data_IF_425175898625
#
_entry.id   IF_425175898625
#
_cell.length_a   1.000
_cell.length_b   1.000
_cell.length_c   1.000
_cell.angle_alpha   90.00
_cell.angle_beta   90.00
_cell.angle_gamma   90.00
#
_symmetry.space_group_name_H-M   'P 1'
#
loop_
_entity.id
_entity.type
_entity.pdbx_description
1 polymer ?
#
# COMPACT_ATOMS: atom_id res chain seq x y z
N UNK A 1 13.53 -9.79 -19.24
CA UNK A 1 12.14 -10.49 -19.12
C UNK A 1 12.17 -9.80 -17.60
N UNK A 2 10.91 -8.67 -17.49
CA UNK A 2 10.62 -7.98 -16.51
C UNK A 2 9.76 -9.09 -15.04
N UNK A 3 10.39 -9.79 -14.66
CA UNK A 3 9.30 -10.68 -14.11
C UNK A 3 8.93 -10.05 -12.78
N UNK A 4 9.88 -9.42 -12.15
CA UNK A 4 9.89 -8.83 -10.78
C UNK A 4 9.38 -7.49 -10.37
N UNK A 5 8.63 -6.63 -10.04
CA UNK A 5 7.90 -5.50 -9.73
C UNK A 5 8.15 -4.72 -7.90
N UNK A 6 9.32 -4.05 -8.44
CA UNK A 6 9.24 -3.09 -6.70
C UNK A 6 8.18 -2.04 -6.53
N UNK A 7 7.66 -2.15 -5.39
CA UNK A 7 6.30 -1.21 -4.73
C UNK A 7 7.36 -0.39 -3.69
N UNK A 8 7.85 0.95 -4.05
CA UNK A 8 8.01 1.43 -3.08
C UNK A 8 7.15 2.60 -2.69
N UNK A 9 7.33 2.68 -1.35
CA UNK A 9 6.61 3.67 -0.49
C UNK A 9 7.12 4.46 0.65
N UNK A 10 6.34 5.11 1.15
CA UNK A 10 6.63 6.09 2.42
C UNK A 10 6.08 5.88 3.89
N UNK A 11 6.54 6.55 4.58
CA UNK A 11 5.80 6.72 5.68
C UNK A 11 5.76 8.32 6.24
N UNK A 12 5.21 9.22 6.87
CA UNK A 12 5.22 10.71 7.50
C UNK A 12 4.86 10.37 8.75
N UNK A 13 5.88 10.99 9.37
CA UNK A 13 5.10 11.36 11.14
C UNK A 13 4.75 12.65 10.79
N UNK A 14 4.58 12.79 12.33
CA UNK A 14 3.65 14.23 12.38
C UNK A 14 5.17 15.34 12.79
N UNK A 15 6.27 15.34 12.82
CA UNK A 15 7.52 16.16 12.12
C UNK A 15 8.01 15.97 10.97
N UNK A 16 7.23 15.41 10.12
CA UNK A 16 7.05 15.49 8.39
C UNK A 16 8.48 14.55 8.61
N UNK A 17 8.99 13.44 9.19
CA UNK A 17 10.49 12.96 9.12
C UNK A 17 9.93 11.81 8.03
N UNK A 18 10.29 11.56 6.77
CA UNK A 18 10.31 10.38 5.74
C UNK A 18 10.41 9.43 5.87
N UNK A 19 10.10 7.86 6.11
CA UNK A 19 10.73 6.84 6.06
C UNK A 19 10.27 5.59 5.09
N UNK A 20 11.23 5.37 4.13
CA UNK A 20 10.92 4.51 3.03
C UNK A 20 11.23 3.09 3.52
N UNK A 21 10.00 2.14 2.23
CA UNK A 21 10.39 0.86 2.48
C UNK A 21 10.02 0.50 0.83
N UNK A 22 9.93 -0.22 0.31
CA UNK A 22 9.90 -1.25 -0.75
C UNK A 22 8.66 -3.02 -0.41
N UNK A 23 8.89 -3.24 -1.51
CA UNK A 23 7.59 -4.87 -1.02
C UNK A 23 7.74 -5.18 -2.61
N UNK A 24 8.63 -6.19 -3.02
CA UNK A 24 8.90 -6.83 -4.65
C UNK A 24 7.73 -8.10 -4.58
N UNK A 25 7.11 -8.03 -5.52
CA UNK A 25 6.08 -8.58 -6.50
C UNK A 25 6.65 -9.75 -7.84
N UNK A 26 6.34 -10.91 -7.91
CA UNK A 26 5.98 -11.28 -9.36
C UNK A 26 5.63 -10.80 -10.14
N UNK A 27 5.71 -10.87 -11.47
CA UNK A 27 4.70 -10.74 -12.45
C UNK A 27 4.38 -11.18 -13.27
N UNK A 28 3.54 -12.16 -13.20
CA UNK A 28 3.66 -13.87 -14.05
C UNK A 28 2.86 -13.41 -15.41
N UNK A 29 2.06 -11.98 -15.16
CA UNK A 29 0.81 -12.02 -16.53
C UNK A 29 2.11 -10.73 -17.46
N UNK A 30 3.06 -10.72 -16.89
CA UNK A 30 3.99 -9.77 -17.73
C UNK A 30 3.27 -8.31 -17.51
N UNK A 31 2.36 -7.95 -17.07
CA UNK A 31 1.56 -6.32 -16.75
C UNK A 31 2.78 -5.27 -17.10
N UNK A 32 2.53 -4.49 -17.72
CA UNK A 32 3.40 -3.05 -18.26
C UNK A 32 3.46 -2.58 -17.37
N UNK A 33 4.84 -1.45 -16.84
CA UNK A 33 4.45 -0.28 -15.70
C UNK A 33 3.37 0.34 -15.91
N UNK A 34 3.15 0.94 -16.91
CA UNK A 34 1.98 1.91 -16.61
C UNK A 34 0.42 1.09 -16.68
N UNK A 35 0.10 -0.26 -17.01
CA UNK A 35 -0.80 -0.51 -16.54
C UNK A 35 -0.97 -0.53 -15.00
N UNK A 36 0.02 -0.97 -14.70
CA UNK A 36 0.57 -1.62 -12.93
C UNK A 36 0.03 -0.01 -11.92
N UNK A 37 0.90 1.29 -12.60
CA UNK A 37 0.97 2.12 -11.97
C UNK A 37 -0.58 2.83 -11.93
N UNK A 38 -0.91 2.54 -12.95
CA UNK A 38 -2.51 3.37 -13.55
C UNK A 38 -3.59 2.46 -11.85
N UNK A 39 -3.68 1.28 -11.81
CA UNK A 39 -3.99 0.43 -11.42
C UNK A 39 -4.21 0.93 -10.06
N UNK A 40 -2.24 1.22 -9.48
CA UNK A 40 -2.49 1.13 -8.19
C UNK A 40 -2.97 2.57 -7.38
N UNK A 41 -2.88 3.92 -8.78
CA UNK A 41 -3.18 4.80 -8.26
C UNK A 41 -4.67 4.87 -8.15
N UNK A 42 -5.55 4.32 -9.29
CA UNK A 42 -6.66 4.37 -9.20
C UNK A 42 -7.42 3.99 -7.53
N UNK A 43 -6.99 3.08 -6.90
CA UNK A 43 -7.26 2.06 -5.83
C UNK A 43 -6.54 2.90 -4.64
N UNK A 44 -5.46 3.95 -4.76
CA UNK A 44 -5.25 4.62 -3.35
C UNK A 44 -5.89 5.66 -3.36
N UNK A 45 -6.63 5.79 -2.45
CA UNK A 45 -6.87 7.61 -1.14
C UNK A 45 -6.47 8.96 -1.58
N UNK A 46 -7.05 9.54 -2.51
CA UNK A 46 -6.52 10.86 -3.10
C UNK A 46 -5.25 10.52 -4.39
N UNK A 47 -5.60 9.21 -4.86
CA UNK A 47 -4.59 8.51 -5.58
C UNK A 47 -2.84 8.22 -5.23
N UNK A 48 -2.77 8.89 -3.96
CA UNK A 48 -1.47 8.59 -3.09
C UNK A 48 -1.45 7.71 -1.69
N UNK A 49 -2.66 7.94 -0.99
CA UNK A 49 -2.54 6.90 0.08
C UNK A 49 -2.40 5.07 0.37
N UNK A 50 -2.58 4.48 1.26
CA UNK A 50 -3.42 3.08 1.26
C UNK A 50 -2.73 2.71 2.88
N UNK A 51 -3.74 1.98 3.54
CA UNK A 51 -3.49 1.68 4.89
C UNK A 51 -2.35 -0.01 4.85
N UNK A 52 -1.08 0.38 4.99
CA UNK A 52 -0.49 -1.07 5.12
C UNK A 52 -1.17 -2.49 5.43
N UNK A 53 -1.40 -2.80 6.55
CA UNK A 53 -2.12 -3.68 7.24
C UNK A 53 -3.00 -4.32 6.43
N UNK A 54 -3.86 -3.54 5.75
CA UNK A 54 -5.15 -4.25 4.61
C UNK A 54 -4.39 -4.87 3.48
N UNK A 55 -2.81 -4.37 2.93
CA UNK A 55 -1.94 -4.91 1.90
C UNK A 55 -0.97 -5.68 2.48
N UNK A 56 -0.78 -6.00 3.40
CA UNK A 56 0.16 -6.73 4.14
C UNK A 56 1.47 -6.47 3.89
N UNK A 57 1.60 -5.17 4.18
CA UNK A 57 2.93 -4.53 4.34
C UNK A 57 2.69 -4.71 5.86
N UNK A 58 3.96 -4.96 6.11
CA UNK A 58 4.53 -4.51 7.58
C UNK A 58 4.82 -3.08 8.24
N UNK A 59 4.28 -2.44 8.80
CA UNK A 59 4.04 -1.18 9.62
C UNK A 59 5.66 -1.09 9.97
N UNK A 60 6.51 -0.07 9.69
CA UNK A 60 7.63 0.85 10.78
C UNK A 60 7.50 0.42 12.12
N UNK A 61 8.94 -0.16 12.29
CA UNK A 61 8.31 0.05 14.14
C UNK A 61 8.73 1.30 14.64
N UNK A 62 7.94 2.12 14.98
CA UNK A 62 7.90 3.44 16.19
C UNK A 62 8.75 3.03 17.20
N UNK A 63 9.36 4.33 17.23
CA UNK A 63 9.89 4.59 18.47
C UNK A 63 9.40 6.03 19.47
N UNK A 64 8.59 5.80 20.41
CA UNK A 64 8.08 6.17 21.44
C UNK A 64 6.72 6.68 21.60
N UNK A 65 5.82 7.18 20.34
CA UNK A 65 4.53 7.16 20.40
C UNK A 65 3.80 6.53 19.14
N UNK A 66 2.80 5.83 19.93
CA UNK A 66 1.71 4.59 19.32
C UNK A 66 0.62 5.60 18.42
N UNK A 67 0.56 6.68 18.17
CA UNK A 67 -0.18 7.34 18.19
C UNK A 67 -0.89 7.67 15.96
N UNK A 68 0.34 7.27 15.70
CA UNK A 68 -0.47 8.12 14.21
C UNK A 68 0.09 6.55 12.76
N UNK A 69 0.07 5.82 12.70
CA UNK A 69 0.80 4.85 12.10
C UNK A 69 -0.65 4.41 11.08
N UNK A 70 -1.70 4.77 10.45
CA UNK A 70 -2.84 4.77 10.24
C UNK A 70 -2.86 4.03 8.03
N UNK A 71 -1.59 5.21 7.70
CA UNK A 71 -1.50 4.97 5.77
C UNK A 71 -0.04 5.61 6.24
N UNK A 72 0.73 4.72 4.69
CA UNK A 72 1.40 5.48 3.88
C UNK A 72 1.30 6.21 2.32
N UNK A 73 1.86 6.40 1.75
CA UNK A 73 2.29 6.81 0.92
C UNK A 73 2.63 6.20 -0.79
N UNK A 74 2.18 6.07 -1.62
CA UNK A 74 3.20 5.62 -2.90
C UNK A 74 3.71 6.56 -3.11
N UNK A 75 4.83 5.93 -3.59
CA UNK A 75 6.31 7.04 -3.87
C UNK A 75 6.52 6.48 -5.77
N UNK A 76 6.99 5.12 -5.70
CA UNK A 76 7.23 4.13 -7.33
C UNK A 76 6.76 2.86 -7.39
N UNK A 77 6.72 2.61 -8.78
CA UNK A 77 7.14 1.21 -9.28
C UNK A 77 8.39 1.34 -10.06
N UNK A 78 8.60 0.02 -9.46
CA UNK A 78 10.29 -0.20 -10.58
C UNK A 78 10.29 -1.78 -11.29
N UNK A 79 10.55 -1.64 -12.71
CA UNK A 79 10.42 -3.31 -13.30
C UNK A 79 11.98 -3.54 -12.89
N UNK A 80 11.85 -4.92 -12.44
CA UNK A 80 13.44 -5.65 -12.51
C UNK A 80 13.37 -7.04 -13.26
N UNK A 81 14.38 -7.24 -13.61
CA UNK A 81 14.63 -8.15 -14.34
C UNK A 81 15.37 -9.14 -13.40
N UNK A 82 15.89 -9.26 -12.38
CA UNK A 82 16.08 -10.51 -11.30
C UNK A 82 16.44 -9.45 -9.78
N UNK A 83 16.20 -10.31 -9.11
CA UNK A 83 16.29 -9.54 -7.19
C UNK A 83 17.29 -10.82 -6.49
N UNK A 84 17.96 -9.93 -5.33
CA UNK A 84 18.97 -10.43 -5.06
C UNK A 84 17.91 -11.34 -4.21
N UNK A 85 18.28 -12.43 -3.58
CA UNK A 85 17.74 -13.70 -2.64
C UNK A 85 16.07 -14.14 -2.93
N UNK A 86 15.33 -14.49 -4.11
CA UNK A 86 14.30 -14.91 -4.16
C UNK A 86 13.39 -15.73 -3.35
N UNK A 87 12.17 -15.31 -2.50
CA UNK A 87 12.19 -15.85 -0.80
C UNK A 87 10.98 -17.07 -2.31
N UNK A 88 11.14 -18.66 -1.09
CA UNK A 88 10.79 -19.52 -2.00
C UNK A 88 9.32 -19.18 -2.77
N UNK A 89 7.98 -18.71 -1.53
CA UNK A 89 6.72 -18.15 -2.43
C UNK A 89 7.18 -16.52 -1.64
N UNK A 90 6.70 -15.60 -3.10
CA UNK A 90 6.51 -14.52 -3.61
C UNK A 90 5.12 -14.29 -3.95
N UNK A 91 3.94 -12.86 -3.16
CA UNK A 91 3.42 -12.42 -3.44
C UNK A 91 3.24 -12.05 -5.29
N UNK A 92 2.05 -12.36 -6.09
CA UNK A 92 1.95 -11.91 -7.37
C UNK A 92 1.69 -10.39 -7.30
N UNK A 93 2.03 -9.42 -8.41
CA UNK A 93 1.50 -7.97 -8.81
C UNK A 93 -0.21 -8.09 -8.63
N UNK A 94 -0.33 -9.28 -9.00
CA UNK A 94 -2.31 -9.01 -9.40
C UNK A 94 -3.26 -9.40 -8.24
N UNK A 95 -2.39 -10.04 -7.51
CA UNK A 95 -2.72 -10.35 -6.11
C UNK A 95 -2.33 -9.32 -5.32
N UNK A 96 -1.73 -8.68 -5.25
CA UNK A 96 -1.80 -6.95 -4.44
C UNK A 96 -2.66 -6.22 -5.16
N UNK A 97 -2.94 -6.25 -6.19
CA UNK A 97 -3.96 -5.35 -7.13
C UNK A 97 -5.07 -5.81 -6.32
N UNK A 98 -5.23 -6.93 -6.33
CA UNK A 98 -6.91 -7.26 -6.08
C UNK A 98 -6.98 -7.07 -4.75
N UNK A 99 -5.93 -6.34 -3.12
CA UNK A 99 -5.85 -6.15 -2.35
C UNK A 99 -6.51 -5.00 -2.03
N UNK A 100 -5.55 -3.93 -3.15
CA UNK A 100 -5.99 -2.17 -3.51
C UNK A 100 -7.68 -2.47 -3.63
N UNK A 101 -7.84 -3.36 -4.71
CA UNK A 101 -8.96 -3.00 -5.16
C UNK A 101 -10.35 -3.03 -3.88
N UNK A 102 -10.05 -4.38 -3.10
CA UNK A 102 -10.94 -4.14 -2.21
C UNK A 102 -10.58 -3.79 -0.94
N UNK A 103 -9.45 -3.26 -0.44
CA UNK A 103 -9.30 -1.35 0.26
C UNK A 103 -9.97 -0.47 -0.08
N UNK A 104 -10.26 -0.14 -1.42
CA UNK A 104 -10.81 0.99 -2.00
C UNK A 104 -12.26 0.93 -1.88
N UNK A 105 -12.93 -0.39 -2.50
CA UNK A 105 -14.48 -0.79 -2.41
C UNK A 105 -14.42 -0.69 -0.26
N UNK A 106 -13.72 -1.13 0.35
CA UNK A 106 -14.45 -1.11 2.31
C UNK A 106 -14.33 0.65 1.89
N UNK A 107 -13.22 1.02 1.71
CA UNK A 107 -13.13 3.13 2.02
C UNK A 107 -14.68 3.53 1.52
N UNK A 108 -15.19 3.05 0.36
CA UNK A 108 -16.39 3.46 -0.24
C UNK A 108 -17.58 3.23 -0.10
N UNK A 109 -17.67 1.93 1.04
CA UNK A 109 -18.20 1.55 1.50
C UNK A 109 -18.29 1.80 3.39
N UNK A 110 -17.87 2.45 3.75
CA UNK A 110 -17.60 3.28 4.89
C UNK A 110 -18.12 4.92 4.97
N UNK A 111 -17.59 5.23 3.58
CA UNK A 111 -17.95 6.59 3.35
C UNK A 111 -19.41 7.21 3.11
N UNK A 112 -20.17 5.75 2.69
CA UNK A 112 -21.80 5.17 2.25
C UNK A 112 -22.38 5.40 2.99
N UNK A 113 -21.50 4.46 4.21
CA UNK A 113 -22.90 4.54 5.38
C UNK A 113 -21.46 4.53 6.40
N UNK A 114 -21.67 5.16 7.90
CA UNK A 114 -20.16 5.56 8.81
C UNK A 114 -20.01 4.03 9.47
N UNK A 115 -18.73 3.38 9.37
CA UNK A 115 -17.58 2.98 10.09
C UNK A 115 -16.42 4.19 10.32
N UNK A 116 -16.53 4.58 11.37
CA UNK A 116 -15.18 5.07 11.56
C UNK A 116 -13.78 4.42 11.79
N UNK A 117 -14.00 3.18 11.53
CA UNK A 117 -12.81 2.15 11.63
C UNK A 117 -12.66 0.79 10.47
N UNK A 118 -11.33 0.93 10.42
CA UNK A 118 -10.41 -0.20 9.10
C UNK A 118 -11.27 -1.89 9.92
N UNK A 119 -11.74 -2.36 9.27
CA UNK A 119 -11.74 -4.03 9.85
C UNK A 119 -11.24 -5.19 9.94
N UNK A 120 -9.87 -4.96 9.61
CA UNK A 120 -9.01 -5.88 9.62
C UNK A 120 -8.25 -5.40 10.75
N UNK A 121 -8.05 -3.93 11.22
CA UNK A 121 -7.05 -3.84 12.07
C UNK A 121 -7.68 -2.44 12.93
N UNK A 122 -8.91 -2.17 13.29
CA UNK A 122 -9.51 -1.27 13.67
C UNK A 122 -9.25 -0.08 13.98
N UNK A 123 -8.24 0.75 12.62
CA UNK A 123 -7.62 1.93 12.90
C UNK A 123 -8.68 3.20 12.07
N UNK A 124 -8.55 4.19 13.17
CA UNK A 124 -9.74 5.29 12.69
C UNK A 124 -9.80 6.23 11.60
N UNK A 125 -10.12 6.44 10.95
CA UNK A 125 -10.30 7.68 9.72
C UNK A 125 -10.37 8.92 11.03
N UNK A 126 -9.53 9.75 11.82
CA UNK A 126 -9.70 10.79 12.45
C UNK A 126 -9.36 11.38 11.27
N UNK A 127 -10.52 11.82 10.51
CA UNK A 127 -10.72 13.49 10.08
C UNK A 127 -11.53 14.64 10.89
N UNK A 128 -11.23 14.95 11.78
CA UNK A 128 -11.03 15.97 12.62
C UNK A 128 -11.41 17.53 11.60
N UNK A 129 -13.13 17.54 11.26
CA UNK A 129 -13.00 18.88 10.55
C UNK A 129 -12.89 19.70 11.28
N UNK A 130 -12.08 20.42 11.27
CA UNK A 130 -12.08 21.90 12.68
C UNK A 130 -12.66 22.99 11.60
#
# INVERSE_FOLDING_TARGET
MNEFIRFNYLYRDSGNYKKFGSKIFTNPDQLSIEVIEYNIQLHLFSHEFFYPDCLGIKKFKSNRYEDDYSWYEFDSIEMLDKIDNPKKKMESINSFLAKLEEMKNFDIYLMGNQPTTCPKCGARTELKLD
#
